data_IF_616070177422
#
_entry.id   IF_616070177422
#
_cell.length_a   1.000
_cell.length_b   1.000
_cell.length_c   1.000
_cell.angle_alpha   90.00
_cell.angle_beta   90.00
_cell.angle_gamma   90.00
#
_symmetry.space_group_name_H-M   'P 1'
#
loop_
_entity.id
_entity.type
_entity.pdbx_description
1 polymer ?
#
# COMPACT_ATOMS: atom_id res chain seq x y z
N UNK A 1 -9.66 8.77 9.65
CA UNK A 1 -10.63 8.42 9.29
C UNK A 1 -11.31 8.82 8.22
N UNK A 2 -10.77 8.66 6.93
CA UNK A 2 -11.18 8.65 5.81
C UNK A 2 -12.61 8.10 5.33
N UNK A 3 -13.42 8.79 4.87
CA UNK A 3 -15.11 8.38 4.79
C UNK A 3 -14.70 7.14 4.00
N UNK A 4 -15.74 5.82 3.85
CA UNK A 4 -15.60 4.98 3.33
C UNK A 4 -16.17 4.98 2.39
N UNK A 5 -15.52 6.09 1.12
CA UNK A 5 -15.79 6.66 0.12
C UNK A 5 -15.44 5.61 -1.32
N UNK A 6 -14.53 4.92 -0.70
CA UNK A 6 -13.89 3.46 -2.02
C UNK A 6 -15.06 2.42 -2.11
N UNK A 7 -16.05 2.14 -0.89
CA UNK A 7 -16.92 1.22 -1.17
C UNK A 7 -18.08 2.25 -1.72
N UNK A 8 -18.30 3.37 -1.43
CA UNK A 8 -19.48 4.10 -2.32
C UNK A 8 -19.27 3.72 -4.18
N UNK A 9 -18.42 3.59 -4.55
CA UNK A 9 -18.28 4.02 -5.65
C UNK A 9 -17.77 2.77 -6.71
N UNK A 10 -17.71 1.52 -6.78
CA UNK A 10 -17.45 0.22 -6.95
C UNK A 10 -18.84 -0.99 -6.62
N UNK A 11 -18.98 -1.75 -7.75
CA UNK A 11 -19.54 -2.93 -7.04
C UNK A 11 -19.22 -3.95 -5.88
N UNK A 12 -17.57 -3.98 -6.28
CA UNK A 12 -16.74 -4.94 -4.97
C UNK A 12 -15.29 -4.40 -4.78
N UNK A 13 -14.90 -4.01 -3.57
CA UNK A 13 -13.82 -3.64 -2.64
C UNK A 13 -12.70 -5.06 -2.39
N UNK A 14 -11.83 -5.08 -3.01
CA UNK A 14 -10.51 -5.91 -2.59
C UNK A 14 -9.92 -5.24 -1.75
N UNK A 15 -9.61 -6.22 -0.83
CA UNK A 15 -8.47 -5.66 0.12
C UNK A 15 -7.73 -6.69 0.57
N UNK A 16 -6.28 -6.38 0.57
CA UNK A 16 -5.20 -7.36 1.09
C UNK A 16 -4.93 -6.57 2.08
N UNK A 17 -4.02 -8.49 2.88
CA UNK A 17 -3.81 -8.15 4.38
C UNK A 17 -1.67 -8.60 4.43
N UNK A 18 -1.38 -8.72 3.01
CA UNK A 18 -0.53 -9.20 2.73
C UNK A 18 0.88 -8.14 4.10
N UNK A 19 1.99 -8.78 4.14
CA UNK A 19 3.09 -8.45 5.36
C UNK A 19 3.18 -7.06 5.39
N UNK A 20 3.23 -6.41 4.28
CA UNK A 20 3.51 -5.05 3.72
C UNK A 20 2.20 -4.03 3.64
N UNK A 21 0.92 -4.19 4.34
CA UNK A 21 -0.37 -3.40 3.85
C UNK A 21 -0.15 -2.93 5.43
N UNK A 22 -0.94 -1.91 5.51
CA UNK A 22 -1.18 -0.98 6.66
C UNK A 22 -1.79 -2.31 7.88
N UNK A 23 -2.83 -2.69 7.59
CA UNK A 23 -3.10 -3.79 8.27
C UNK A 23 -2.94 -5.35 7.61
N UNK A 24 -1.54 -5.61 8.46
CA UNK A 24 -0.92 -6.51 7.71
C UNK A 24 -1.48 -8.13 8.41
N UNK A 25 -1.07 -9.53 7.99
CA UNK A 25 -0.88 -10.57 8.33
C UNK A 25 0.46 -10.86 8.41
N UNK A 26 0.73 -12.26 9.13
CA UNK A 26 2.27 -13.10 8.78
C UNK A 26 2.00 -14.01 7.57
N UNK A 27 0.60 -14.15 6.90
CA UNK A 27 0.84 -14.93 5.60
C UNK A 27 -0.12 -13.74 4.74
N UNK A 28 -0.48 -14.60 3.33
CA UNK A 28 -1.42 -13.88 2.57
C UNK A 28 -2.40 -13.92 3.09
N UNK A 29 -3.42 -13.15 3.00
CA UNK A 29 -4.80 -12.67 3.20
C UNK A 29 -5.45 -11.62 2.21
N UNK A 30 -6.85 -11.62 2.44
CA UNK A 30 -7.71 -10.14 2.11
C UNK A 30 -9.08 -10.46 2.11
N UNK A 31 -9.95 -9.52 1.87
CA UNK A 31 -10.88 -9.53 1.68
C UNK A 31 -11.46 -8.90 0.51
N UNK A 32 -12.75 -9.22 0.58
CA UNK A 32 -14.04 -8.91 -0.64
C UNK A 32 -15.08 -8.36 0.02
N UNK A 33 -15.14 -6.82 -0.02
CA UNK A 33 -16.53 -6.37 -0.05
C UNK A 33 -17.63 -5.97 -1.13
N UNK A 34 -18.55 -6.08 -0.76
CA UNK A 34 -19.60 -5.26 -1.83
C UNK A 34 -21.15 -5.33 -0.96
N UNK A 35 -21.88 -4.53 -1.19
CA UNK A 35 -23.36 -4.37 -1.06
C UNK A 35 -24.24 -4.91 -1.20
N UNK A 36 -23.82 -5.76 -2.47
CA UNK A 36 -24.45 -6.40 -3.64
C UNK A 36 -24.62 -8.05 -3.44
N UNK A 37 -26.03 -8.30 -2.66
CA UNK A 37 -25.80 -9.50 -2.21
C UNK A 37 -25.94 -10.33 -2.87
N UNK A 38 -26.47 -11.09 -4.36
CA UNK A 38 -25.92 -11.56 -5.18
C UNK A 38 -24.25 -12.07 -5.64
N UNK A 39 -23.64 -10.96 -5.49
CA UNK A 39 -22.20 -11.06 -5.28
C UNK A 39 -21.54 -11.56 -4.20
N UNK A 40 -22.11 -11.04 -3.27
CA UNK A 40 -21.78 -11.75 -2.03
C UNK A 40 -22.28 -13.50 -1.87
N UNK A 41 -22.94 -14.16 -1.90
CA UNK A 41 -23.28 -15.29 -2.16
C UNK A 41 -22.68 -15.89 -3.60
N UNK A 42 -21.94 -14.80 -4.42
CA UNK A 42 -21.71 -15.91 -5.45
C UNK A 42 -19.78 -16.09 -5.22
N UNK A 43 -19.36 -15.09 -4.48
CA UNK A 43 -17.85 -15.02 -3.78
C UNK A 43 -17.62 -15.94 -2.94
N UNK A 44 -18.99 -16.10 -1.92
CA UNK A 44 -18.85 -17.20 -0.34
C UNK A 44 -18.88 -18.86 -1.10
N UNK A 45 -19.53 -18.58 -2.12
CA UNK A 45 -19.19 -20.05 -2.93
C UNK A 45 -18.18 -20.50 -3.89
N UNK A 46 -17.75 -19.13 -4.39
CA UNK A 46 -16.14 -19.20 -4.97
C UNK A 46 -15.02 -19.72 -4.12
N UNK A 47 -14.90 -19.19 -3.00
CA UNK A 47 -14.09 -18.95 -1.92
C UNK A 47 -14.05 -20.44 -1.11
N UNK A 48 -15.49 -21.38 -1.43
CA UNK A 48 -15.34 -22.90 -1.38
C UNK A 48 -15.75 -23.87 -2.15
N UNK A 49 -14.46 -24.01 -2.89
CA UNK A 49 -14.65 -24.52 -4.10
C UNK A 49 -15.96 -24.17 -4.88
N UNK A 50 -16.23 -23.85 -5.26
CA UNK A 50 -17.49 -23.54 -5.87
C UNK A 50 -18.95 -23.83 -5.75
N UNK A 51 -19.23 -24.24 -4.75
CA UNK A 51 -20.37 -24.79 -4.01
C UNK A 51 -20.88 -24.03 -2.91
N UNK A 52 -22.23 -23.88 -2.90
CA UNK A 52 -22.57 -23.12 -2.26
C UNK A 52 -23.40 -23.95 -0.56
N UNK A 53 -23.02 -25.29 -0.37
CA UNK A 53 -22.69 -25.76 0.59
C UNK A 53 -22.07 -27.27 0.86
N UNK A 54 -21.85 -28.01 1.71
CA UNK A 54 -21.32 -28.94 2.37
C UNK A 54 -21.77 -30.10 0.99
N UNK A 55 -22.69 -29.99 1.29
CA UNK A 55 -23.70 -31.57 0.44
C UNK A 55 -24.34 -31.20 -1.10
N UNK A 56 -23.85 -29.69 -1.19
CA UNK A 56 -24.84 -29.27 -2.74
C UNK A 56 -23.65 -29.64 -4.36
N UNK A 57 -24.08 -29.48 -4.89
CA UNK A 57 -23.19 -29.94 -6.10
C UNK A 57 -21.90 -28.32 -6.78
N UNK A 58 -20.97 -28.57 -7.51
CA UNK A 58 -20.66 -27.55 -8.05
C UNK A 58 -21.21 -26.81 -8.49
N UNK A 59 -21.36 -25.29 -8.36
CA UNK A 59 -22.14 -24.54 -9.45
C UNK A 59 -20.92 -23.48 -10.24
N UNK A 60 -19.81 -23.37 -9.79
CA UNK A 60 -19.00 -22.30 -10.44
C UNK A 60 -17.64 -23.40 -10.17
N UNK A 61 -16.60 -22.41 -10.98
CA UNK A 61 -15.06 -22.80 -10.76
C UNK A 61 -14.77 -21.84 -9.58
N UNK A 62 -13.84 -22.69 -8.38
CA UNK A 62 -13.77 -22.05 -7.40
C UNK A 62 -12.55 -22.41 -6.52
N UNK A 63 -11.77 -22.25 -5.63
CA UNK A 63 -10.79 -22.24 -5.00
C UNK A 63 -10.85 -22.49 -3.45
N UNK A 64 -10.35 -23.33 -2.74
CA UNK A 64 -10.03 -22.98 -1.53
C UNK A 64 -9.58 -21.38 -0.51
N UNK A 65 -10.40 -21.03 -0.56
CA UNK A 65 -9.98 -19.44 -0.20
C UNK A 65 -11.15 -18.57 1.12
N UNK A 66 -10.72 -19.65 2.09
CA UNK A 66 -11.03 -19.44 3.34
C UNK A 66 -9.84 -19.31 4.24
N UNK A 67 -9.52 -18.16 5.03
CA UNK A 67 -8.61 -18.07 5.64
C UNK A 67 -8.44 -19.31 7.01
N UNK A 68 -7.09 -19.35 7.11
CA UNK A 68 -7.10 -20.29 8.72
C UNK A 68 -7.28 -19.73 9.78
N UNK A 69 -7.25 -20.38 10.79
CA UNK A 69 -8.30 -19.74 11.96
C UNK A 69 -6.92 -18.57 12.97
N UNK A 70 -5.52 -19.08 12.74
CA UNK A 70 -4.48 -18.57 13.11
C UNK A 70 -3.86 -17.15 12.71
N UNK A 71 -4.83 -17.16 11.54
CA UNK A 71 -4.61 -15.74 10.30
C UNK A 71 -5.74 -14.95 10.77
N UNK A 72 -6.95 -15.31 11.13
CA UNK A 72 -7.96 -14.80 11.67
C UNK A 72 -7.62 -14.14 13.07
N UNK A 73 -7.13 -14.71 14.16
CA UNK A 73 -6.89 -14.42 15.42
C UNK A 73 -5.65 -13.29 15.29
N UNK A 74 -5.17 -13.06 14.73
CA UNK A 74 -3.34 -12.68 14.05
C UNK A 74 -4.50 -11.50 13.77
N UNK A 75 -5.26 -11.39 12.67
CA UNK A 75 -5.84 -9.88 12.04
C UNK A 75 -6.45 -9.33 13.43
N UNK A 76 -7.41 -10.17 13.93
CA UNK A 76 -7.94 -9.20 15.50
C UNK A 76 -7.09 -8.61 16.39
N UNK A 77 -6.07 -9.42 16.50
CA UNK A 77 -5.10 -8.88 17.54
C UNK A 77 -4.01 -7.18 16.78
N UNK A 78 -4.42 -7.30 15.52
CA UNK A 78 -3.94 -5.90 14.55
C UNK A 78 -4.66 -5.06 14.29
N UNK A 79 -6.09 -5.45 14.50
CA UNK A 79 -7.30 -4.64 14.24
C UNK A 79 -7.03 -3.40 15.86
N UNK A 80 -7.01 -4.61 17.06
CA UNK A 80 -6.50 -3.57 17.99
C UNK A 80 -5.67 -2.56 18.32
N UNK A 81 -4.69 -2.52 17.48
CA UNK A 81 -3.47 -1.46 17.26
C UNK A 81 -3.77 -0.63 16.18
N UNK A 82 -4.82 -1.14 15.09
CA UNK A 82 -4.24 -0.71 13.99
C UNK A 82 -4.43 1.24 13.63
N UNK A 83 -5.79 1.66 14.61
CA UNK A 83 -5.64 2.96 14.68
C UNK A 83 -4.08 3.69 15.14
N UNK A 84 -3.31 3.41 15.96
CA UNK A 84 -2.81 3.58 16.73
C UNK A 84 -1.45 3.92 15.57
N UNK A 85 -1.39 2.62 15.05
CA UNK A 85 -0.28 2.51 13.57
C UNK A 85 -0.44 3.40 12.76
N UNK A 86 -2.11 3.51 12.40
CA UNK A 86 -2.26 4.32 11.05
C UNK A 86 -2.00 6.18 11.77
N UNK A 87 -2.51 6.58 12.82
CA UNK A 87 -1.87 8.04 13.52
C UNK A 87 -0.48 8.19 13.63
N UNK A 88 0.08 6.72 14.04
CA UNK A 88 1.61 6.89 13.56
C UNK A 88 2.25 6.79 12.21
N UNK A 89 1.53 6.43 11.25
CA UNK A 89 2.29 6.74 9.38
C UNK A 89 1.88 8.08 9.61
N UNK A 90 0.66 8.37 9.69
CA UNK A 90 0.49 10.09 9.27
C UNK A 90 1.49 11.22 10.12
N UNK A 91 2.05 10.66 11.54
CA UNK A 91 2.82 11.82 12.22
C UNK A 91 4.04 11.84 11.35
N UNK A 92 4.58 10.38 10.60
CA UNK A 92 5.71 10.37 10.04
C UNK A 92 5.54 10.95 8.41
N UNK A 93 4.30 10.63 7.98
CA UNK A 93 4.16 11.43 6.80
C UNK A 93 4.15 13.27 6.78
N UNK A 94 3.42 13.96 7.94
CA UNK A 94 3.66 14.96 8.43
C UNK A 94 5.27 15.64 8.50
N UNK A 95 5.89 14.76 9.47
CA UNK A 95 7.73 14.97 9.27
C UNK A 95 8.05 15.35 7.67
N UNK A 96 7.77 13.67 7.08
CA UNK A 96 8.07 14.32 6.09
C UNK A 96 7.98 15.27 5.07
N UNK A 97 6.86 15.00 5.34
CA UNK A 97 5.92 16.78 4.15
C UNK A 97 7.33 18.34 4.43
N UNK A 98 6.97 18.14 5.82
CA UNK A 98 7.99 19.41 6.51
C UNK A 98 9.07 19.43 6.19
N UNK A 99 9.98 18.39 6.50
CA UNK A 99 11.36 18.00 5.57
C UNK A 99 11.81 18.50 4.04
N UNK A 100 10.92 17.90 3.71
CA UNK A 100 11.16 18.11 1.86
C UNK A 100 10.08 19.32 1.47
N UNK A 101 9.44 19.59 1.93
CA UNK A 101 8.92 20.91 1.80
C UNK A 101 10.40 22.32 1.39
N UNK A 102 11.02 21.95 2.88
CA UNK A 102 11.72 22.87 3.30
C UNK A 102 13.18 22.34 2.65
N UNK A 103 13.80 21.35 1.98
CA UNK A 103 14.36 21.06 1.03
C UNK A 103 13.99 21.23 -0.38
N UNK A 104 13.32 21.60 -0.77
CA UNK A 104 12.72 21.47 -2.11
C UNK A 104 13.10 20.70 -2.60
N UNK A 105 12.57 18.97 -2.11
CA UNK A 105 12.22 17.51 -2.74
C UNK A 105 11.20 17.44 -2.96
N UNK A 106 10.78 16.84 -4.19
CA UNK A 106 9.26 16.64 -4.26
C UNK A 106 9.00 15.79 -4.08
N UNK A 107 7.97 15.36 -3.99
CA UNK A 107 7.33 14.15 -3.05
C UNK A 107 5.59 13.91 -3.67
N UNK A 108 5.18 13.05 -3.75
CA UNK A 108 3.23 12.98 -4.47
C UNK A 108 2.48 13.36 -3.75
N UNK A 109 1.38 14.58 -4.02
CA UNK A 109 1.27 15.41 -2.75
C UNK A 109 -0.35 14.22 -2.77
N UNK A 110 -0.50 14.02 -0.83
CA UNK A 110 -1.45 13.44 -0.84
C UNK A 110 -3.09 13.31 -1.30
N UNK A 111 -3.88 12.73 -1.58
CA UNK A 111 -5.23 12.57 -1.90
C UNK A 111 -6.07 12.26 -0.80
N UNK A 112 -7.29 13.17 -0.88
CA UNK A 112 -8.21 12.79 0.01
C UNK A 112 -8.95 10.98 0.30
N UNK A 113 -8.15 11.07 1.69
CA UNK A 113 -8.60 9.33 2.44
C UNK A 113 -6.97 8.53 1.18
N UNK A 114 -6.02 9.59 1.56
CA UNK A 114 -4.95 8.61 1.65
C UNK A 114 -4.81 8.39 3.22
N UNK A 115 -4.53 6.79 2.82
CA UNK A 115 -4.15 5.88 4.14
C UNK A 115 -2.25 5.77 4.34
N UNK A 116 -1.78 6.57 4.31
CA UNK A 116 -0.08 6.70 3.99
C UNK A 116 0.52 4.98 4.00
N UNK A 117 0.15 4.17 3.44
CA UNK A 117 0.40 3.13 3.15
C UNK A 117 1.67 3.47 2.33
N UNK A 118 2.27 3.92 1.18
CA UNK A 118 3.71 4.50 0.90
C UNK A 118 3.44 6.06 0.65
N UNK A 119 4.61 6.52 0.64
CA UNK A 119 5.21 7.79 0.57
C UNK A 119 5.80 7.41 -0.41
N UNK A 120 5.68 8.13 -1.11
CA UNK A 120 6.57 8.34 -2.43
C UNK A 120 7.38 10.13 -3.23
N UNK A 121 8.40 9.88 -3.18
CA UNK A 121 9.59 10.82 -3.34
C UNK A 121 10.14 10.70 -4.60
N UNK A 122 10.42 11.45 -5.39
CA UNK A 122 10.50 11.99 -7.01
C UNK A 122 12.34 12.23 -7.32
N UNK A 123 12.97 11.00 -7.88
CA UNK A 123 14.20 11.72 -8.71
C UNK A 123 14.03 11.94 -9.92
N UNK A 124 15.25 12.18 -10.40
CA UNK A 124 15.26 11.97 -11.88
C UNK A 124 15.58 10.68 -12.83
N UNK A 125 16.12 9.76 -11.99
CA UNK A 125 16.95 8.14 -12.07
C UNK A 125 16.16 7.61 -10.64
N UNK A 126 15.59 7.00 -10.78
CA UNK A 126 14.88 6.43 -9.10
C UNK A 126 15.97 5.09 -9.49
N UNK A 127 16.02 4.28 -10.16
CA UNK A 127 17.11 3.00 -10.26
C UNK A 127 17.74 3.57 -9.44
N UNK A 128 18.86 4.44 -9.80
CA UNK A 128 20.15 4.70 -9.52
C UNK A 128 19.80 5.48 -7.75
N UNK A 129 18.92 6.27 -7.54
CA UNK A 129 18.50 6.58 -6.81
C UNK A 129 17.92 6.14 -5.32
N UNK A 130 17.29 4.26 -6.13
CA UNK A 130 17.31 2.95 -4.93
C UNK A 130 18.61 2.75 -4.75
N UNK A 131 19.13 2.29 -5.23
CA UNK A 131 20.91 1.90 -4.56
C UNK A 131 21.71 2.87 -4.13
N UNK A 132 21.55 4.20 -4.07
CA UNK A 132 21.75 4.80 -3.30
C UNK A 132 21.75 5.29 -2.36
N UNK A 133 20.31 4.81 -1.91
CA UNK A 133 19.77 4.62 -0.71
C UNK A 133 19.85 3.63 0.19
N UNK A 134 19.87 2.58 -0.80
CA UNK A 134 20.36 0.76 -0.39
C UNK A 134 22.00 1.33 0.37
N UNK A 135 22.48 1.98 -0.43
CA UNK A 135 24.28 2.11 0.09
C UNK A 135 24.12 3.13 1.10
N UNK A 136 23.54 3.56 1.86
CA UNK A 136 22.98 4.28 2.94
C UNK A 136 21.59 3.99 3.86
N UNK A 137 21.74 2.74 4.19
CA UNK A 137 20.98 1.82 4.88
C UNK A 137 19.63 1.99 4.50
N UNK A 138 19.27 3.02 3.58
CA UNK A 138 17.36 2.90 3.08
C UNK A 138 17.39 2.30 2.32
N UNK A 139 16.34 1.11 2.61
CA UNK A 139 15.50 0.37 2.00
C UNK A 139 14.55 1.16 0.79
N UNK A 140 14.06 1.33 -0.12
CA UNK A 140 12.99 1.71 -1.12
C UNK A 140 12.60 0.94 -2.28
N UNK A 141 11.56 1.13 -2.91
CA UNK A 141 10.96 0.46 -3.50
C UNK A 141 9.87 0.91 -4.86
N UNK A 142 10.50 0.41 -6.14
CA UNK A 142 9.71 1.74 -7.34
C UNK A 142 8.34 0.97 -7.50
N UNK A 143 7.49 1.62 -6.69
CA UNK A 143 6.41 1.31 -6.82
C UNK A 143 5.27 1.66 -8.09
N UNK A 144 5.60 1.52 -9.39
CA UNK A 144 5.82 0.20 -9.64
C UNK A 144 6.95 0.53 -10.66
N UNK A 145 7.60 -0.55 -11.31
CA UNK A 145 8.86 -0.40 -12.68
C UNK A 145 7.76 -0.07 -13.79
N UNK A 146 6.62 -0.02 -14.24
CA UNK A 146 6.03 0.25 -15.20
C UNK A 146 4.47 0.53 -15.21
N UNK A 147 4.11 1.29 -16.30
CA UNK A 147 2.49 1.27 -16.04
C UNK A 147 1.59 0.04 -16.80
N UNK A 148 0.46 0.20 -16.56
CA UNK A 148 0.02 -1.35 -17.16
C UNK A 148 -0.85 -0.91 -18.45
N UNK A 149 -1.11 0.25 -18.66
CA UNK A 149 -1.30 0.52 -20.47
C UNK A 149 -0.58 0.75 -21.13
N UNK A 150 -0.67 0.92 -22.01
CA UNK A 150 0.15 1.07 -23.37
C UNK A 150 0.43 2.90 -22.95
N UNK A 151 1.88 2.82 -23.57
CA UNK A 151 2.69 3.95 -22.90
C UNK A 151 1.93 5.08 -24.59
N UNK A 152 2.06 6.48 -23.99
CA UNK A 152 1.26 7.76 -24.42
C UNK A 152 -0.32 7.74 -24.26
N UNK A 153 -0.78 7.14 -23.34
CA UNK A 153 -2.43 7.46 -23.08
C UNK A 153 -2.17 8.08 -21.61
N UNK A 154 -1.26 8.32 -20.75
CA UNK A 154 -1.70 8.35 -19.52
C UNK A 154 -0.35 8.74 -19.09
N UNK A 155 -0.60 10.30 -19.42
CA UNK A 155 1.23 10.67 -19.17
C UNK A 155 1.65 11.17 -17.87
N UNK A 156 0.75 11.53 -16.79
CA UNK A 156 0.50 11.71 -15.47
C UNK A 156 1.04 10.52 -14.73
N UNK A 157 0.51 8.97 -15.28
CA UNK A 157 1.07 8.00 -14.82
C UNK A 157 2.48 7.56 -15.20
N UNK A 158 2.62 7.55 -16.38
CA UNK A 158 3.56 7.67 -17.11
C UNK A 158 5.07 8.13 -16.34
N UNK A 159 4.89 9.79 -16.18
CA UNK A 159 5.77 10.52 -15.37
C UNK A 159 5.84 9.90 -13.85
N UNK A 160 4.81 9.67 -13.27
CA UNK A 160 4.65 9.25 -11.76
C UNK A 160 5.72 7.98 -11.82
N UNK A 161 5.46 7.00 -12.84
CA UNK A 161 6.03 5.42 -12.71
C UNK A 161 7.51 5.98 -13.73
N UNK A 162 7.91 6.55 -14.18
CA UNK A 162 9.48 6.74 -14.38
C UNK A 162 10.04 7.24 -13.13
N UNK A 163 9.57 8.32 -12.08
CA UNK A 163 10.54 9.15 -11.67
C UNK A 163 10.17 8.64 -9.89
N UNK A 164 9.14 7.82 -9.45
CA UNK A 164 9.25 7.66 -8.12
C UNK A 164 9.66 6.59 -7.54
N UNK A 165 9.68 6.82 -6.11
CA UNK A 165 10.56 5.62 -5.34
C UNK A 165 9.67 5.56 -4.13
N UNK A 166 9.64 4.92 -3.62
CA UNK A 166 8.63 4.84 -2.34
C UNK A 166 9.59 4.18 -1.20
N UNK A 167 9.59 5.61 -0.34
CA UNK A 167 10.74 5.15 1.09
C UNK A 167 9.73 4.50 2.26
N UNK A 168 10.49 4.46 3.06
CA UNK A 168 10.09 3.64 4.36
C UNK A 168 8.90 4.49 4.80
N UNK A 169 7.86 3.88 5.26
CA UNK A 169 6.89 4.41 6.02
C UNK A 169 5.82 3.09 6.56
N UNK A 170 6.48 3.02 7.98
CA UNK A 170 5.64 2.49 9.13
C UNK A 170 5.73 2.86 10.41
N UNK A 171 4.90 1.81 11.31
CA UNK A 171 4.32 2.38 12.38
C UNK A 171 5.46 2.27 13.43
N UNK A 172 6.41 1.36 13.26
CA UNK A 172 7.64 1.38 14.05
C UNK A 172 8.97 1.51 13.66
N UNK A 173 8.96 2.68 12.76
CA UNK A 173 9.79 3.70 12.50
C UNK A 173 9.84 4.93 14.06
N UNK A 174 11.15 4.82 14.53
CA UNK A 174 11.42 6.38 15.24
C UNK A 174 11.79 7.38 14.73
N UNK A 175 11.25 8.38 15.41
CA UNK A 175 11.71 9.69 14.93
C UNK A 175 13.03 9.82 14.24
N UNK A 176 14.16 9.08 15.04
CA UNK A 176 15.14 9.22 14.85
C UNK A 176 15.64 8.56 13.50
N UNK A 177 15.12 7.28 12.90
CA UNK A 177 15.38 6.52 11.65
C UNK A 177 14.34 7.47 10.70
N UNK A 178 13.12 8.22 10.98
CA UNK A 178 12.81 9.01 10.34
C UNK A 178 13.64 10.09 9.82
N UNK A 179 14.46 10.89 10.43
CA UNK A 179 15.27 11.83 10.25
C UNK A 179 16.53 11.27 9.55
N UNK A 180 17.07 9.82 9.93
CA UNK A 180 17.79 9.58 9.03
C UNK A 180 17.87 9.38 7.60
N UNK A 181 16.24 8.56 7.84
CA UNK A 181 15.81 8.69 5.46
C UNK A 181 16.03 9.89 5.46
N UNK A 182 15.38 10.96 5.76
CA UNK A 182 15.32 12.73 5.26
C UNK A 182 16.25 12.59 4.91
N UNK A 183 17.62 12.66 5.71
CA UNK A 183 18.86 12.90 5.69
C UNK A 183 19.26 11.71 4.54
N UNK A 184 19.21 10.59 3.98
CA UNK A 184 19.65 9.75 2.97
C UNK A 184 19.04 10.85 2.00
N UNK A 185 17.66 10.93 1.77
CA UNK A 185 16.90 11.28 0.38
C UNK A 185 17.34 12.30 0.25
N UNK A 186 18.14 13.42 1.07
CA UNK A 186 18.57 14.64 0.75
C UNK A 186 19.95 14.71 0.23
N UNK A 187 20.83 13.45 0.63
CA UNK A 187 21.98 13.30 -0.21
C UNK A 187 21.61 12.64 -1.40
N UNK A 188 20.68 11.81 -1.18
CA UNK A 188 20.56 11.36 -3.09
C UNK A 188 20.22 12.19 -3.71
N UNK A 189 19.07 12.94 -3.28
CA UNK A 189 18.60 13.92 -3.90
C UNK A 189 19.34 15.22 -4.90
N UNK A 190 20.54 15.77 -4.23
CA UNK A 190 21.04 16.34 -3.98
C UNK A 190 22.16 15.73 -5.28
N UNK A 191 22.16 14.38 -5.80
CA UNK A 191 23.57 14.24 -6.69
C UNK A 191 22.41 13.70 -8.00
N UNK A 192 21.25 13.62 -7.83
CA UNK A 192 20.00 12.77 -8.73
C UNK A 192 19.13 13.85 -8.86
N UNK A 193 19.29 15.37 -8.43
CA UNK A 193 18.03 15.93 -8.68
C UNK A 193 17.84 16.26 -10.75
N UNK A 194 16.27 16.44 -10.83
CA UNK A 194 15.74 17.13 -12.26
C UNK A 194 16.13 18.08 -12.41
#
# INVERSE_FOLDING_TARGET
QGDVTSLSTGDVVCMSFAENKPLPSLATGGAILTDNTELYYKFLHLRNHGKPGRRLPYTHFGVRGVPDEDLAVQLLCHMDRFDAWQARRFEIAEMYDKDFNKLGIPFRPHSTGWNAHKYAVMFHDKFEAEDQLLALGVESEAHYPDVLAKTGHYPGAEHFVKHSLSIPINAHLTNTEVKQIVKAVETVWKNNSM
#
